data_IF_333804402327
#
_entry.id   IF_333804402327
#
_cell.length_a   1.000
_cell.length_b   1.000
_cell.length_c   1.000
_cell.angle_alpha   90.00
_cell.angle_beta   90.00
_cell.angle_gamma   90.00
#
_symmetry.space_group_name_H-M   'P 1'
#
loop_
_entity.id
_entity.type
_entity.pdbx_description
1 polymer ?
#
# COMPACT_ATOMS: atom_id res chain seq x y z
N UNK A 1 -2.40 -50.15 -14.86
CA UNK A 1 -1.62 -49.77 -13.44
C UNK A 1 -2.76 -49.08 -12.69
N UNK A 2 -2.92 -49.32 -11.73
CA UNK A 2 -3.79 -48.59 -10.53
C UNK A 2 -3.37 -47.28 -10.55
N UNK A 3 -4.39 -46.40 -10.22
CA UNK A 3 -3.77 -45.03 -10.57
C UNK A 3 -3.57 -44.39 -9.21
N UNK A 4 -2.55 -43.79 -9.09
CA UNK A 4 -1.94 -43.48 -7.90
C UNK A 4 -2.85 -41.98 -7.29
N UNK A 5 -2.66 -42.36 -6.19
CA UNK A 5 -3.71 -41.41 -5.07
C UNK A 5 -3.22 -39.80 -5.61
N UNK A 6 -1.61 -39.18 -5.95
CA UNK A 6 -1.81 -38.22 -7.24
C UNK A 6 -2.72 -37.95 -8.13
N UNK A 7 -2.38 -39.06 -9.13
CA UNK A 7 -3.31 -39.30 -10.12
C UNK A 7 -4.72 -38.90 -10.16
N UNK A 8 -5.42 -39.60 -9.08
CA UNK A 8 -6.75 -39.21 -8.58
C UNK A 8 -7.29 -37.95 -8.47
N UNK A 9 -6.38 -37.40 -7.40
CA UNK A 9 -6.49 -35.60 -7.36
C UNK A 9 -6.36 -35.20 -8.16
N UNK A 10 -4.98 -34.89 -9.31
CA UNK A 10 -5.33 -34.53 -10.30
C UNK A 10 -6.14 -34.34 -11.36
N UNK A 11 -6.73 -35.70 -11.73
CA UNK A 11 -8.24 -35.70 -12.02
C UNK A 11 -9.35 -35.08 -11.68
N UNK A 12 -9.22 -35.34 -10.44
CA UNK A 12 -10.71 -34.89 -9.75
C UNK A 12 -10.67 -33.24 -9.70
N UNK A 13 -9.34 -32.38 -9.20
CA UNK A 13 -9.08 -31.00 -8.93
C UNK A 13 -8.17 -30.67 -9.68
N UNK A 14 -7.50 -30.54 -10.80
CA UNK A 14 -7.04 -30.49 -11.97
C UNK A 14 -5.11 -29.97 -11.06
N UNK A 15 -4.15 -30.00 -11.73
CA UNK A 15 -2.65 -29.64 -11.35
C UNK A 15 -2.90 -29.02 -9.94
N UNK A 16 -3.22 -29.09 -9.16
CA UNK A 16 -2.98 -28.54 -7.63
C UNK A 16 -1.97 -29.00 -6.92
N UNK A 17 -0.81 -30.02 -6.90
CA UNK A 17 -0.32 -30.74 -6.18
C UNK A 17 0.90 -29.89 -6.59
N UNK A 18 2.33 -29.40 -5.83
CA UNK A 18 3.57 -29.15 -6.90
C UNK A 18 4.19 -28.90 -5.48
N UNK A 19 5.46 -29.30 -6.32
CA UNK A 19 6.31 -29.73 -4.24
C UNK A 19 7.19 -27.84 -3.77
N UNK A 20 7.57 -28.44 -2.64
CA UNK A 20 8.08 -27.61 -1.61
C UNK A 20 9.17 -26.73 -2.20
N UNK A 21 10.08 -27.44 -2.87
CA UNK A 21 11.09 -26.63 -3.64
C UNK A 21 10.38 -25.42 -4.56
N UNK A 22 9.51 -25.67 -5.22
CA UNK A 22 8.99 -24.31 -5.85
C UNK A 22 8.68 -23.80 -4.86
N UNK A 23 7.87 -23.24 -3.90
CA UNK A 23 7.73 -22.60 -2.73
C UNK A 23 9.23 -22.00 -2.10
N UNK A 24 9.87 -22.85 -2.04
CA UNK A 24 11.18 -22.47 -1.27
C UNK A 24 12.25 -21.39 -2.25
N UNK A 25 11.83 -21.64 -3.55
CA UNK A 25 12.97 -20.95 -4.55
C UNK A 25 12.23 -19.66 -4.92
N UNK A 26 10.61 -19.17 -4.33
CA UNK A 26 10.28 -18.62 -4.94
C UNK A 26 10.65 -17.26 -4.85
N UNK A 27 10.47 -15.90 -5.29
CA UNK A 27 11.08 -14.97 -4.88
C UNK A 27 9.64 -14.24 -3.98
N UNK A 28 9.87 -13.73 -2.80
CA UNK A 28 9.40 -12.35 -2.51
C UNK A 28 9.25 -11.48 -3.11
N UNK A 29 8.37 -10.99 -3.84
CA UNK A 29 8.10 -9.55 -4.78
C UNK A 29 7.37 -8.60 -3.64
N UNK A 30 8.38 -7.63 -3.04
CA UNK A 30 7.81 -6.73 -2.60
C UNK A 30 7.47 -5.86 -3.24
N UNK A 31 6.38 -4.10 -3.61
CA UNK A 31 5.95 -3.11 -3.87
C UNK A 31 6.85 -2.09 -2.69
N UNK A 32 7.49 -1.60 -2.66
CA UNK A 32 7.69 -0.09 -2.03
C UNK A 32 6.93 1.10 -1.92
N UNK A 33 6.77 1.52 -0.25
CA UNK A 33 6.02 2.43 -0.07
C UNK A 33 6.53 3.82 -0.17
N UNK A 34 7.32 3.88 1.19
CA UNK A 34 8.15 4.88 1.14
C UNK A 34 9.33 4.60 2.01
N UNK A 35 10.77 5.27 2.45
CA UNK A 35 11.86 4.33 2.98
C UNK A 35 11.41 4.36 4.55
N UNK A 36 10.73 4.68 5.02
CA UNK A 36 10.32 4.54 6.77
C UNK A 36 9.04 3.68 6.87
N UNK A 37 8.79 3.15 5.87
CA UNK A 37 7.68 2.24 5.99
C UNK A 37 8.07 0.64 5.41
N UNK A 38 9.02 1.02 4.22
CA UNK A 38 9.88 -0.14 3.24
C UNK A 38 10.76 -0.84 4.93
N UNK A 39 11.77 0.15 5.17
CA UNK A 39 12.10 0.12 6.57
C UNK A 39 11.59 -1.20 7.78
N UNK A 40 10.45 -0.56 8.13
CA UNK A 40 9.55 -1.14 8.61
C UNK A 40 9.09 -2.38 8.78
N UNK A 41 8.88 -2.50 7.14
CA UNK A 41 8.15 -3.82 6.91
C UNK A 41 9.03 -5.09 6.45
N UNK A 42 10.48 -4.33 6.29
CA UNK A 42 11.15 -5.40 5.70
C UNK A 42 11.56 -5.17 4.11
N UNK A 43 11.05 -4.37 3.51
CA UNK A 43 11.03 -3.85 2.02
C UNK A 43 10.01 -3.29 1.54
N UNK A 44 8.64 -3.34 1.64
CA UNK A 44 7.65 -2.82 1.24
C UNK A 44 6.13 -3.93 1.44
N UNK A 45 5.25 -3.65 0.83
CA UNK A 45 3.97 -4.60 1.05
C UNK A 45 4.11 -5.76 0.02
N UNK A 46 4.29 -6.93 0.32
CA UNK A 46 4.28 -7.98 -0.55
C UNK A 46 2.66 -8.44 -1.44
N UNK A 47 3.63 -8.84 -2.99
CA UNK A 47 2.83 -9.41 -3.91
C UNK A 47 2.00 -10.53 -3.08
N UNK A 48 0.46 -10.75 -3.54
CA UNK A 48 -0.92 -11.61 -3.04
C UNK A 48 -1.23 -11.60 -1.61
N UNK A 49 -0.78 -10.06 -1.24
CA UNK A 49 -1.33 -9.86 0.15
C UNK A 49 -2.40 -9.06 0.22
N UNK A 50 -3.18 -9.47 1.25
CA UNK A 50 -4.50 -8.29 2.27
C UNK A 50 -4.01 -7.50 3.54
N UNK A 51 -4.01 -6.33 3.09
CA UNK A 51 -3.31 -5.06 3.89
C UNK A 51 -4.38 -4.34 4.45
N UNK A 52 -4.12 -4.21 5.35
CA UNK A 52 -5.15 -2.83 6.13
C UNK A 52 -4.42 -1.52 6.94
N UNK A 53 -5.08 -0.84 6.08
CA UNK A 53 -4.36 0.42 6.80
C UNK A 53 -5.27 1.09 7.68
N UNK A 54 -5.20 1.17 9.08
CA UNK A 54 -6.37 1.89 9.68
C UNK A 54 -5.76 2.96 11.07
N UNK A 55 -6.39 4.24 11.32
CA UNK A 55 -6.51 4.57 12.28
C UNK A 55 -7.54 6.35 11.94
N UNK A 56 -6.67 7.15 13.10
CA UNK A 56 -8.26 7.98 12.88
C UNK A 56 -7.76 8.72 11.84
N UNK A 57 -9.02 9.68 11.22
CA UNK A 57 -9.03 10.57 10.61
C UNK A 57 -7.73 11.68 9.90
N UNK A 58 -7.52 11.58 8.83
CA UNK A 58 -6.75 13.06 8.27
C UNK A 58 -5.09 12.37 9.30
N UNK A 59 -5.19 11.12 9.16
CA UNK A 59 -3.68 11.07 8.97
C UNK A 59 -3.09 10.29 8.25
N UNK A 60 -3.01 10.73 7.01
CA UNK A 60 -2.62 10.33 5.51
C UNK A 60 -3.01 8.99 5.46
N UNK A 61 -3.31 8.22 5.46
CA UNK A 61 -3.89 6.57 4.85
C UNK A 61 -4.86 6.60 3.74
N UNK A 62 -5.04 7.56 3.00
CA UNK A 62 -5.54 7.67 1.42
C UNK A 62 -4.42 8.12 0.60
N UNK A 63 -3.56 8.79 1.50
CA UNK A 63 -2.70 9.59 0.58
C UNK A 63 -1.32 8.23 0.47
N UNK A 64 -1.09 7.34 1.46
CA UNK A 64 -0.11 6.38 1.34
C UNK A 64 -0.65 5.39 0.53
N UNK A 65 -1.57 4.99 0.28
CA UNK A 65 -2.78 4.37 -0.31
C UNK A 65 -2.18 4.84 -2.00
N UNK A 66 -2.72 5.92 -2.26
CA UNK A 66 -2.37 6.37 -3.53
C UNK A 66 -0.92 6.35 -3.69
N UNK A 67 0.16 6.59 -2.66
CA UNK A 67 1.50 6.63 -2.87
C UNK A 67 1.50 5.41 -3.68
N UNK A 68 1.83 4.29 -2.66
CA UNK A 68 1.74 2.98 -2.98
C UNK A 68 1.52 2.28 -4.01
N UNK A 69 -0.07 3.09 -4.54
CA UNK A 69 -0.59 3.15 -6.49
C UNK A 69 0.68 3.56 -7.17
N UNK A 70 0.68 4.34 -7.49
CA UNK A 70 1.46 5.16 -7.87
C UNK A 70 3.29 4.55 -8.11
N UNK A 71 3.86 3.70 -7.14
CA UNK A 71 5.07 2.82 -7.20
C UNK A 71 4.89 1.92 -7.99
N UNK A 72 3.39 1.19 -7.64
CA UNK A 72 3.28 -0.01 -8.19
C UNK A 72 2.85 0.09 -9.56
N UNK A 73 2.34 1.31 -10.40
CA UNK A 73 2.29 1.49 -11.45
C UNK A 73 3.31 1.87 -12.18
N UNK A 74 4.72 2.24 -11.27
CA UNK A 74 5.98 2.59 -12.36
C UNK A 74 7.07 1.34 -11.92
N UNK A 75 6.56 0.60 -11.23
CA UNK A 75 7.33 -0.66 -11.17
C UNK A 75 7.47 -1.51 -12.35
N UNK A 76 7.96 -1.62 -13.23
CA UNK A 76 8.06 -2.71 -14.23
C UNK A 76 8.40 -4.16 -13.99
N UNK A 77 8.06 -5.02 -13.59
CA UNK A 77 8.41 -6.45 -13.81
C UNK A 77 8.36 -7.55 -14.45
N UNK A 78 9.04 -8.26 -15.01
CA UNK A 78 8.76 -9.40 -15.72
C UNK A 78 7.97 -10.30 -14.90
N UNK A 79 6.28 -10.17 -14.97
CA UNK A 79 5.61 -11.53 -14.44
C UNK A 79 4.73 -11.66 -15.70
N UNK A 80 4.66 -12.87 -16.11
CA UNK A 80 3.61 -13.18 -17.23
C UNK A 80 2.43 -12.61 -17.04
N UNK A 81 1.85 -12.35 -15.46
CA UNK A 81 0.50 -11.92 -14.79
C UNK A 81 0.38 -10.48 -14.92
N UNK A 82 1.57 -9.80 -14.93
CA UNK A 82 0.75 -8.00 -14.81
C UNK A 82 1.69 -7.88 -16.36
N UNK A 83 0.91 -6.56 -16.56
CA UNK A 83 1.89 -6.41 -18.22
C UNK A 83 3.04 -5.63 -17.89
N UNK A 84 3.82 -5.61 -18.99
CA UNK A 84 5.29 -5.04 -18.85
C UNK A 84 5.75 -3.18 -18.73
N UNK A 85 4.57 -3.07 -18.53
CA UNK A 85 3.85 -1.63 -18.40
C UNK A 85 3.62 -1.44 -16.75
N UNK A 86 3.35 -1.93 -16.01
CA UNK A 86 3.10 -1.88 -14.42
C UNK A 86 1.74 -2.64 -14.09
N UNK A 87 1.50 -2.23 -13.09
CA UNK A 87 0.28 -2.75 -12.74
C UNK A 87 -1.10 -2.17 -13.00
N UNK A 88 -2.19 -2.46 -12.82
CA UNK A 88 -3.45 -1.42 -13.30
C UNK A 88 -4.23 -1.48 -11.82
N UNK A 89 -4.69 -0.23 -11.22
CA UNK A 89 -4.94 0.06 -9.84
C UNK A 89 -6.20 0.41 -9.84
N UNK A 90 -7.47 -0.52 -9.23
CA UNK A 90 -8.64 -0.43 -9.33
C UNK A 90 -8.91 0.16 -7.57
N UNK A 91 -9.27 1.64 -7.75
CA UNK A 91 -9.27 2.26 -6.19
C UNK A 91 -11.24 2.57 -6.21
N UNK A 92 -11.60 2.07 -5.15
CA UNK A 92 -13.20 2.02 -4.80
C UNK A 92 -13.79 2.68 -3.99
N UNK A 93 -14.39 3.84 -4.51
CA UNK A 93 -14.50 5.25 -3.57
C UNK A 93 -15.56 5.19 -2.89
N UNK A 94 -15.60 4.45 -1.81
CA UNK A 94 -16.62 4.53 -0.98
C UNK A 94 -17.43 4.63 -0.56
N UNK A 95 -15.96 6.35 0.22
CA UNK A 95 -16.40 7.66 1.12
C UNK A 95 -16.81 8.87 -0.36
N UNK A 96 -16.52 8.54 -1.51
CA UNK A 96 -17.04 9.58 -2.69
C UNK A 96 -16.07 10.77 -2.32
N UNK A 97 -15.44 11.04 -1.63
CA UNK A 97 -14.39 12.02 -1.56
C UNK A 97 -13.06 12.11 -2.82
N UNK A 98 -12.89 11.13 -3.01
CA UNK A 98 -11.51 11.23 -4.05
C UNK A 98 -11.47 12.28 -5.03
N UNK A 99 -10.35 13.57 -5.32
CA UNK A 99 -10.88 14.61 -6.34
C UNK A 99 -9.65 14.55 -7.18
N UNK A 100 -9.74 15.24 -8.33
CA UNK A 100 -8.41 15.57 -9.17
C UNK A 100 -7.46 15.85 -8.68
N UNK A 101 -7.14 16.76 -7.35
CA UNK A 101 -6.42 17.07 -6.77
C UNK A 101 -5.08 15.95 -6.14
N UNK A 102 -6.52 14.97 -5.48
CA UNK A 102 -5.83 13.85 -5.11
C UNK A 102 -4.89 12.95 -5.69
N UNK A 103 -5.14 12.79 -7.20
CA UNK A 103 -4.46 12.06 -8.35
C UNK A 103 -3.33 13.04 -9.06
N UNK A 104 -3.82 14.19 -9.30
CA UNK A 104 -2.44 14.81 -10.31
C UNK A 104 -2.03 16.06 -9.18
N UNK A 105 -2.74 15.81 -7.91
CA UNK A 105 -1.55 16.75 -6.73
C UNK A 105 -0.32 15.72 -6.29
N UNK A 106 -0.22 14.86 -6.80
CA UNK A 106 0.61 13.50 -6.25
C UNK A 106 1.52 13.49 -7.74
N UNK A 107 2.03 14.67 -7.77
CA UNK A 107 2.52 15.00 -9.12
C UNK A 107 4.11 14.11 -9.65
N UNK A 108 4.49 13.71 -8.06
CA UNK A 108 5.78 13.27 -8.47
C UNK A 108 5.94 11.36 -8.79
N UNK A 109 4.66 10.83 -8.12
CA UNK A 109 4.18 9.45 -8.69
C UNK A 109 4.17 9.71 -9.81
N UNK A 110 3.57 10.58 -11.09
CA UNK A 110 3.46 9.83 -12.45
C UNK A 110 2.11 8.84 -11.99
N UNK A 111 1.52 9.15 -11.71
CA UNK A 111 -0.18 7.99 -11.69
C UNK A 111 -0.36 8.13 -13.38
N UNK A 112 -0.53 6.78 -13.78
CA UNK A 112 -0.96 6.78 -15.19
C UNK A 112 -2.50 6.38 -14.98
N UNK A 113 -3.15 7.49 -15.57
CA UNK A 113 -4.46 7.40 -15.67
C UNK A 113 -5.11 6.29 -16.32
N UNK A 114 -4.81 5.80 -17.60
CA UNK A 114 -5.34 5.14 -18.21
C UNK A 114 -5.40 3.71 -17.46
N UNK A 115 -4.12 3.98 -16.20
CA UNK A 115 -4.39 1.93 -15.95
C UNK A 115 -5.09 2.33 -14.15
N UNK A 116 -5.83 3.43 -14.10
CA UNK A 116 -6.21 4.25 -13.00
C UNK A 116 -7.90 3.87 -12.87
N UNK A 117 -8.42 3.14 -12.59
CA UNK A 117 -10.11 2.88 -12.42
C UNK A 117 -10.44 3.33 -11.08
N UNK A 118 -11.66 4.20 -11.07
CA UNK A 118 -12.27 4.55 -10.36
C UNK A 118 -13.64 3.80 -10.22
N UNK A 119 -14.03 3.12 -8.83
CA UNK A 119 -15.41 1.91 -8.83
C UNK A 119 -16.08 3.14 -7.71
N UNK A 120 -17.44 3.80 -8.01
CA UNK A 120 -17.95 4.22 -6.93
C UNK A 120 -19.26 4.39 -7.61
N UNK A 121 -20.20 4.89 -6.50
CA UNK A 121 -21.84 5.34 -6.61
C UNK A 121 -21.77 6.44 -7.82
N UNK A 122 -22.65 7.00 -8.83
CA UNK A 122 -23.08 7.91 -9.70
C UNK A 122 -24.56 8.19 -9.46
N UNK A 123 -24.47 9.42 -10.35
CA UNK A 123 -25.85 9.80 -10.12
C UNK A 123 -26.44 8.38 -10.99
N UNK A 124 -28.04 8.32 -10.35
CA UNK A 124 -28.93 7.06 -10.34
C UNK A 124 -28.26 5.88 -9.97
N UNK A 125 -27.21 5.62 -9.79
CA UNK A 125 -26.84 4.51 -9.56
C UNK A 125 -26.17 4.61 -8.22
N UNK A 126 -26.95 4.50 -6.67
CA UNK A 126 -25.85 4.00 -5.77
C UNK A 126 -25.44 2.20 -5.39
N UNK A 127 -23.91 2.83 -4.76
CA UNK A 127 -23.43 0.98 -4.75
C UNK A 127 -23.52 0.97 -3.28
N UNK A 128 -24.59 -0.57 -3.07
CA UNK A 128 -23.87 -1.01 -1.52
C UNK A 128 -22.65 -1.40 -1.54
N UNK A 129 -22.82 -2.35 0.04
CA UNK A 129 -21.69 -2.87 0.23
C UNK A 129 -21.56 -4.27 -0.74
N UNK A 130 -22.62 -4.79 -0.58
CA UNK A 130 -23.06 -6.24 -1.25
C UNK A 130 -22.21 -5.49 -3.09
N UNK A 131 -22.64 -5.02 -3.50
CA UNK A 131 -22.08 -4.29 -4.75
C UNK A 131 -21.01 -4.59 -4.84
N UNK A 132 -20.10 -3.23 -3.86
CA UNK A 132 -18.76 -3.22 -3.97
C UNK A 132 -18.08 -4.32 -3.83
N UNK A 133 -18.17 -5.05 -3.13
CA UNK A 133 -17.64 -6.61 -3.04
C UNK A 133 -17.87 -7.37 -3.76
N UNK A 134 -19.01 -7.36 -4.60
CA UNK A 134 -18.86 -8.16 -5.83
C UNK A 134 -18.35 -7.89 -6.76
N UNK A 135 -18.44 -6.75 -7.25
CA UNK A 135 -17.63 -6.08 -8.21
C UNK A 135 -15.76 -6.22 -8.04
N UNK A 136 -15.39 -6.64 -6.37
CA UNK A 136 -14.35 -6.36 -6.05
C UNK A 136 -13.44 -7.76 -6.72
N UNK A 137 -14.45 -9.12 -6.28
CA UNK A 137 -14.60 -10.47 -6.29
C UNK A 137 -14.48 -10.58 -7.81
N UNK A 138 -15.52 -9.99 -8.09
CA UNK A 138 -15.01 -10.28 -9.94
C UNK A 138 -13.80 -9.72 -10.58
N UNK A 139 -13.27 -8.65 -10.38
CA UNK A 139 -12.13 -8.16 -11.04
C UNK A 139 -11.00 -8.66 -10.12
N UNK A 140 -10.67 -8.86 -8.79
CA UNK A 140 -9.70 -10.02 -8.90
C UNK A 140 -9.55 -11.20 -9.14
N UNK A 141 -10.85 -12.07 -9.56
CA UNK A 141 -10.22 -13.23 -10.52
C UNK A 141 -9.96 -12.87 -11.92
N UNK A 142 -10.88 -12.08 -12.14
CA UNK A 142 -10.12 -11.65 -13.90
C UNK A 142 -9.13 -10.77 -14.22
N UNK A 143 -8.57 -10.01 -13.25
CA UNK A 143 -6.95 -9.08 -13.36
C UNK A 143 -5.95 -9.53 -12.59
N UNK A 144 -5.68 -10.50 -12.75
CA UNK A 144 -4.48 -10.99 -11.82
C UNK A 144 -3.45 -9.83 -12.15
N UNK A 145 -2.48 -9.83 -10.70
CA UNK A 145 -1.63 -8.83 -10.81
C UNK A 145 -1.76 -7.12 -10.13
N UNK A 146 -3.24 -7.06 -10.18
CA UNK A 146 -3.66 -5.35 -9.74
C UNK A 146 -3.60 -4.90 -8.75
N UNK A 147 -3.61 -3.85 -8.21
CA UNK A 147 -3.81 -3.32 -6.99
C UNK A 147 -5.20 -3.31 -7.04
N UNK A 148 -5.78 -3.30 -5.40
CA UNK A 148 -7.06 -2.94 -5.35
C UNK A 148 -7.26 -2.08 -4.14
N UNK A 149 -7.84 -1.25 -4.14
CA UNK A 149 -7.76 -0.07 -2.43
C UNK A 149 -9.43 0.34 -2.60
N UNK A 150 -9.69 0.28 -1.53
CA UNK A 150 -11.27 0.47 -0.50
C UNK A 150 -10.85 1.53 0.46
N UNK A 151 -11.21 2.55 0.08
CA UNK A 151 -11.24 4.34 1.03
C UNK A 151 -12.87 4.33 1.09
N UNK A 152 -13.82 4.06 2.22
CA UNK A 152 -12.55 3.06 3.13
C UNK A 152 -14.12 1.54 3.78
N UNK A 153 -13.30 0.77 4.01
CA UNK A 153 -14.50 -0.01 4.77
C UNK A 153 -15.52 0.03 5.82
N UNK A 154 -15.52 1.52 6.42
CA UNK A 154 -15.66 1.92 7.45
C UNK A 154 -17.18 2.70 7.00
N UNK A 155 -16.82 2.82 5.25
CA UNK A 155 -18.41 3.82 4.72
C UNK A 155 -19.02 3.01 3.85
N UNK A 156 -18.77 1.90 4.08
CA UNK A 156 -19.42 0.54 3.40
C UNK A 156 -21.57 0.38 4.31
N UNK A 157 -22.05 0.79 3.32
CA UNK A 157 -23.34 0.12 3.55
C UNK A 157 -24.39 -0.96 2.76
N UNK A 158 -24.87 -1.22 3.99
CA UNK A 158 -25.21 -2.65 3.37
C UNK A 158 -26.78 -2.16 2.61
N UNK A 159 -27.21 -2.93 1.33
CA UNK A 159 -28.70 -2.78 1.14
C UNK A 159 -29.87 -3.09 2.53
N UNK A 160 -29.31 -3.88 3.16
CA UNK A 160 -30.12 -3.91 4.21
C UNK A 160 -30.66 -3.07 5.11
N UNK A 161 -29.18 -1.88 4.93
CA UNK A 161 -29.21 -0.55 5.93
C UNK A 161 -29.53 0.47 5.07
N UNK A 162 -29.45 0.33 4.03
CA UNK A 162 -29.80 1.77 2.89
C UNK A 162 -31.07 2.04 2.82
N UNK A 163 -32.22 0.53 2.68
CA UNK A 163 -33.52 0.49 2.52
C UNK A 163 -33.98 0.49 4.16
N UNK A 164 -33.35 0.76 4.93
CA UNK A 164 -34.17 0.79 6.37
C UNK A 164 -34.79 1.99 6.47
N UNK A 165 -35.73 2.09 7.50
CA UNK A 165 -36.57 3.47 8.10
C UNK A 165 -35.10 4.01 8.82
N UNK A 166 -35.35 5.32 9.09
CA UNK A 166 -34.31 5.86 10.05
C UNK A 166 -34.64 6.04 11.15
N UNK A 167 -33.98 5.32 12.48
CA UNK A 167 -34.46 5.49 13.83
C UNK A 167 -34.97 3.42 14.03
N UNK A 168 -34.99 2.90 13.54
CA UNK A 168 -34.98 1.52 13.78
C UNK A 168 -33.84 1.12 13.81
N UNK A 169 -33.43 0.48 15.34
CA UNK A 169 -32.51 -0.47 15.55
C UNK A 169 -32.59 -1.82 14.82
N UNK A 170 -31.04 -1.90 14.27
CA UNK A 170 -30.92 -3.21 13.11
C UNK A 170 -29.60 -3.58 13.32
N UNK A 171 -29.32 -4.83 13.23
CA UNK A 171 -27.78 -5.37 13.54
C UNK A 171 -26.97 -4.80 12.39
N UNK A 172 -25.71 -4.55 12.63
CA UNK A 172 -25.19 -4.14 11.35
C UNK A 172 -24.16 -5.46 11.08
N UNK A 173 -24.70 -5.72 9.61
CA UNK A 173 -23.76 -6.98 9.30
C UNK A 173 -23.01 -7.07 8.77
N UNK A 174 -22.64 -5.55 8.36
CA UNK A 174 -21.11 -4.87 7.65
C UNK A 174 -19.77 -5.83 7.97
N UNK A 175 -19.11 -5.93 8.77
CA UNK A 175 -18.07 -6.47 9.23
C UNK A 175 -18.49 -8.04 9.32
N UNK A 176 -19.67 -8.63 9.46
CA UNK A 176 -19.70 -10.28 8.90
C UNK A 176 -19.22 -10.30 7.14
N UNK A 177 -20.26 -9.44 6.58
CA UNK A 177 -19.82 -9.16 5.12
C UNK A 177 -18.42 -8.86 4.68
N UNK A 178 -17.81 -7.81 5.32
CA UNK A 178 -16.29 -7.90 5.14
C UNK A 178 -15.51 -9.18 5.46
N UNK A 179 -15.68 -9.79 6.77
CA UNK A 179 -14.87 -11.07 7.09
C UNK A 179 -15.05 -11.80 6.13
N UNK A 180 -16.12 -12.66 5.61
CA UNK A 180 -16.77 -13.22 4.64
C UNK A 180 -15.52 -12.84 3.46
N UNK A 181 -15.77 -11.73 3.08
CA UNK A 181 -14.66 -11.21 1.90
C UNK A 181 -13.57 -11.84 1.77
N UNK A 182 -12.51 -11.02 2.98
CA UNK A 182 -11.65 -11.19 3.28
C UNK A 182 -11.08 -12.22 3.48
N UNK A 183 -11.72 -13.29 3.94
CA UNK A 183 -11.74 -14.97 3.45
C UNK A 183 -11.20 -15.25 2.80
N UNK A 184 -12.25 -15.35 1.73
CA UNK A 184 -12.62 -15.76 0.03
C UNK A 184 -10.76 -14.75 -0.62
N UNK A 185 -11.45 -13.67 -1.05
CA UNK A 185 -9.64 -13.05 -1.24
C UNK A 185 -8.89 -13.56 -1.30
N UNK A 186 -8.10 -14.10 0.33
CA UNK A 186 -6.95 -14.35 0.86
C UNK A 186 -6.37 -15.43 0.11
N UNK A 187 -7.54 -16.33 0.23
CA UNK A 187 -6.90 -17.29 -0.98
C UNK A 187 -7.11 -17.60 -2.75
N UNK A 188 -7.27 -15.92 -2.94
CA UNK A 188 -7.10 -15.48 -4.67
C UNK A 188 -5.99 -14.77 -4.43
N UNK A 189 -5.88 -14.01 -3.98
CA UNK A 189 -4.46 -12.86 -3.80
C UNK A 189 -3.12 -13.07 -4.02
N UNK A 190 -2.88 -14.39 -3.67
CA UNK A 190 -1.68 -14.91 -3.76
C UNK A 190 -1.33 -15.69 -4.62
N UNK A 191 -2.16 -16.29 -5.28
CA UNK A 191 -1.90 -16.68 -6.55
C UNK A 191 -2.43 -15.94 -7.75
N UNK A 192 -3.00 -14.76 -7.81
CA UNK A 192 -3.24 -14.02 -8.87
C UNK A 192 -2.28 -12.61 -8.61
N UNK A 193 -1.25 -13.03 -7.76
CA UNK A 193 0.21 -11.75 -7.15
C UNK A 193 -0.56 -10.69 -7.52
N UNK A 194 -1.86 -10.35 -7.09
CA UNK A 194 -2.27 -8.79 -6.53
C UNK A 194 -2.65 -8.69 -4.89
N UNK A 195 -2.73 -7.10 -4.97
CA UNK A 195 -2.83 -7.01 -3.82
C UNK A 195 -3.65 -6.04 -3.17
N UNK A 196 -4.54 -6.58 -2.05
CA UNK A 196 -5.76 -5.50 -1.53
C UNK A 196 -5.23 -4.62 -0.52
N UNK A 197 -6.00 -3.61 -0.34
CA UNK A 197 -5.56 -1.96 0.48
C UNK A 197 -7.03 -2.20 0.88
N UNK A 198 -7.46 -2.06 2.21
CA UNK A 198 -8.49 -1.43 3.14
C UNK A 198 -8.17 -0.43 3.47
N UNK A 199 -9.04 0.61 3.76
CA UNK A 199 -8.64 2.02 4.37
C UNK A 199 -9.82 1.17 5.53
N UNK A 200 -9.50 1.25 6.95
CA UNK A 200 -10.19 1.32 7.98
C UNK A 200 -10.24 2.64 9.23
N UNK A 201 -11.31 3.10 9.64
CA UNK A 201 -11.60 3.97 10.63
C UNK A 201 -11.49 3.54 12.23
N UNK A 202 -11.00 4.22 12.87
CA UNK A 202 -11.15 3.65 14.83
C UNK A 202 -12.30 4.81 14.81
N UNK A 203 -12.48 3.74 15.95
CA UNK A 203 -14.32 4.78 16.63
C UNK A 203 -13.71 4.62 18.12
N UNK A 204 -13.91 5.91 18.79
CA UNK A 204 -14.15 5.87 20.12
C UNK A 204 -15.03 5.00 20.99
N UNK A 205 -14.61 4.32 21.48
CA UNK A 205 -15.84 3.60 22.26
C UNK A 205 -15.98 4.08 24.06
N UNK A 206 -16.69 4.88 24.14
CA UNK A 206 -17.19 5.00 25.71
C UNK A 206 -17.06 4.35 26.76
N UNK A 207 -16.30 3.22 27.10
CA UNK A 207 -16.59 3.04 28.30
C UNK A 207 -16.17 3.76 29.08
N UNK A 208 -16.45 2.78 30.37
CA UNK A 208 -16.38 3.42 32.08
C UNK A 208 -14.69 3.44 32.11
N UNK A 209 -14.28 4.86 32.11
CA UNK A 209 -13.16 4.75 32.74
C UNK A 209 -12.22 5.48 31.63
N UNK A 210 -11.48 4.84 30.47
CA UNK A 210 -10.76 4.82 29.59
C UNK A 210 -11.51 4.71 27.82
N UNK A 211 -10.72 5.58 27.32
CA UNK A 211 -11.47 5.65 25.39
C UNK A 211 -10.71 4.40 24.90
N UNK A 212 -11.18 3.45 24.73
CA UNK A 212 -10.40 2.06 23.95
C UNK A 212 -10.90 2.92 22.65
N UNK A 213 -10.60 2.76 21.48
CA UNK A 213 -10.41 2.71 20.25
C UNK A 213 -10.49 1.03 19.31
N UNK A 214 -11.76 1.37 18.98
CA UNK A 214 -12.12 0.05 17.94
C UNK A 214 -12.23 0.28 17.00
N UNK A 215 -11.81 -0.27 15.76
CA UNK A 215 -11.94 -0.51 14.30
C UNK A 215 -13.70 -0.37 13.91
N UNK A 216 -13.82 -0.23 12.93
CA UNK A 216 -15.61 0.00 12.27
C UNK A 216 -15.33 -1.24 11.98
N UNK A 217 -14.46 -2.03 11.32
CA UNK A 217 -14.99 -3.30 10.85
C UNK A 217 -14.69 -4.26 11.36
N UNK A 218 -14.55 -4.54 12.41
CA UNK A 218 -14.94 -5.56 13.50
C UNK A 218 -13.55 -6.36 13.60
N UNK A 219 -13.32 -7.10 14.65
CA UNK A 219 -12.25 -7.83 14.80
C UNK A 219 -11.86 -9.10 14.32
N UNK A 220 -12.70 -9.67 13.45
CA UNK A 220 -12.48 -10.66 12.57
C UNK A 220 -11.90 -10.59 11.45
N UNK A 221 -11.47 -9.03 10.90
CA UNK A 221 -10.50 -9.21 9.85
C UNK A 221 -8.85 -9.07 10.12
N UNK A 222 -8.80 -9.35 11.55
CA UNK A 222 -7.59 -9.04 12.27
C UNK A 222 -6.34 -10.94 11.70
N UNK A 223 -7.61 -11.84 11.17
CA UNK A 223 -6.93 -13.23 11.28
C UNK A 223 -6.52 -13.16 9.63
N UNK A 224 -7.04 -12.57 8.46
CA UNK A 224 -7.41 -12.63 7.17
C UNK A 224 -5.60 -11.57 6.97
N UNK A 225 -5.65 -10.79 7.28
CA UNK A 225 -4.91 -9.57 7.23
C UNK A 225 -3.14 -10.00 7.12
N UNK A 226 -2.06 -10.04 5.66
CA UNK A 226 -0.93 -10.30 6.06
C UNK A 226 -0.02 -8.87 6.60
N UNK A 227 -0.01 -7.72 5.86
CA UNK A 227 -0.08 -6.58 6.77
C UNK A 227 -1.36 -5.26 7.01
N UNK A 228 -0.38 -5.24 8.14
CA UNK A 228 -1.38 -4.27 9.17
C UNK A 228 -0.84 -2.87 9.60
N UNK A 229 -0.82 -1.81 9.20
CA UNK A 229 -0.48 -0.46 9.43
C UNK A 229 -1.25 0.50 10.40
N UNK A 230 -0.96 0.64 11.23
CA UNK A 230 -1.88 2.08 12.08
C UNK A 230 -1.06 3.11 12.27
N UNK A 231 -1.84 4.30 11.74
CA UNK A 231 -1.31 5.73 11.60
C UNK A 231 -1.77 5.57 13.23
N UNK A 232 -1.30 6.29 14.25
CA UNK A 232 -1.19 6.37 15.72
C UNK A 232 -1.47 7.73 15.80
N UNK A 233 -0.42 8.43 15.29
CA UNK A 233 -0.89 10.23 15.44
C UNK A 233 0.25 10.99 14.24
N UNK A 234 0.23 11.68 14.63
CA UNK A 234 0.88 13.20 13.66
C UNK A 234 1.08 14.20 14.24
N UNK A 235 2.39 14.40 13.51
CA UNK A 235 3.00 16.25 14.14
C UNK A 235 3.00 17.05 13.09
N UNK A 236 3.00 18.40 13.23
CA UNK A 236 2.66 19.40 12.38
C UNK A 236 4.37 19.51 11.57
N UNK A 237 4.19 19.31 10.28
CA UNK A 237 6.14 19.65 10.02
C UNK A 237 6.38 21.01 9.66
N UNK A 238 7.11 21.87 9.69
CA UNK A 238 6.71 22.83 9.59
C UNK A 238 8.55 23.75 9.17
N UNK A 239 8.57 24.43 8.00
CA UNK A 239 10.05 25.06 7.40
C UNK A 239 9.37 26.82 8.33
N UNK A 240 10.28 27.13 9.11
CA UNK A 240 10.10 28.57 9.97
C UNK A 240 8.65 28.98 10.25
N UNK A 241 7.72 29.42 10.06
CA UNK A 241 6.60 29.43 10.39
C UNK A 241 5.15 29.32 9.60
N UNK A 242 6.05 28.28 8.72
CA UNK A 242 4.63 27.71 7.57
C UNK A 242 4.88 26.58 8.26
N UNK A 243 3.91 26.08 8.12
CA UNK A 243 3.27 24.57 8.09
C UNK A 243 3.43 23.80 6.58
N UNK A 244 4.27 22.92 5.74
CA UNK A 244 4.51 22.77 4.65
C UNK A 244 3.86 20.38 4.85
N UNK A 245 3.69 20.27 5.55
CA UNK A 245 3.04 19.35 5.98
C UNK A 245 3.03 18.63 7.48
N UNK A 246 2.77 16.83 7.26
CA UNK A 246 2.61 16.68 8.55
C UNK A 246 3.86 15.77 8.80
N UNK A 247 4.95 15.29 10.08
CA UNK A 247 5.17 13.94 10.00
C UNK A 247 3.99 13.06 11.20
N UNK A 248 4.02 11.72 10.29
CA UNK A 248 2.61 10.60 10.65
C UNK A 248 3.69 9.56 11.21
N UNK A 249 3.21 9.22 12.18
CA UNK A 249 3.55 7.98 12.94
C UNK A 249 3.19 6.42 12.44
N UNK A 250 3.65 5.92 12.20
CA UNK A 250 2.87 4.34 12.20
C UNK A 250 3.66 3.29 12.99
N UNK A 251 2.48 2.20 13.27
CA UNK A 251 3.18 0.68 13.57
C UNK A 251 2.61 -0.43 12.89
N UNK A 252 3.36 -0.99 12.85
CA UNK A 252 3.14 -1.97 12.47
C UNK A 252 2.32 -3.64 12.83
N UNK A 253 1.03 -3.63 13.21
CA UNK A 253 0.71 -4.82 13.96
C UNK A 253 0.36 -5.75 13.77
N UNK A 254 0.59 -6.00 12.26
CA UNK A 254 1.05 -7.52 11.50
C UNK A 254 1.88 -7.01 10.41
N UNK A 255 3.04 -8.12 10.36
CA UNK A 255 3.44 -7.77 8.74
C UNK A 255 3.48 -9.96 8.88
N UNK A 256 3.48 -9.94 6.64
CA UNK A 256 4.09 -11.72 6.80
C UNK A 256 5.63 -11.63 6.37
N UNK A 257 6.33 -10.45 6.03
CA UNK A 257 8.09 -10.46 5.89
C UNK A 257 8.35 -10.12 7.20
N UNK A 258 7.92 -9.05 7.63
CA UNK A 258 9.06 -8.26 8.80
C UNK A 258 8.53 -8.56 10.09
N UNK A 259 9.21 -8.42 11.26
CA UNK A 259 8.75 -8.70 12.86
C UNK A 259 7.46 -8.16 12.74
N UNK A 260 6.33 -7.75 13.61
CA UNK A 260 5.28 -7.02 14.49
C UNK A 260 6.21 -6.08 15.00
N UNK A 261 5.12 -5.18 15.44
CA UNK A 261 5.19 -3.69 16.26
C UNK A 261 6.64 -2.85 15.88
N UNK A 262 7.27 -3.19 14.71
CA UNK A 262 7.81 -2.33 14.07
C UNK A 262 7.24 -0.86 13.94
N UNK A 263 8.18 0.70 13.94
CA UNK A 263 7.67 1.99 14.16
C UNK A 263 7.87 2.61 12.98
N UNK A 264 7.54 3.78 12.42
CA UNK A 264 8.17 4.14 11.14
C UNK A 264 7.13 5.89 11.29
N UNK A 265 8.11 6.89 10.78
CA UNK A 265 7.38 8.40 10.74
C UNK A 265 7.92 8.97 8.98
N UNK A 266 6.78 8.92 8.58
CA UNK A 266 6.80 9.16 7.58
C UNK A 266 6.60 10.63 7.11
N UNK A 267 7.20 11.59 6.01
CA UNK A 267 6.53 13.18 6.04
C UNK A 267 5.78 12.83 4.93
N UNK A 268 5.07 13.51 5.37
CA UNK A 268 3.10 13.87 4.56
C UNK A 268 3.65 15.59 4.10
N UNK A 269 4.08 15.39 2.77
CA UNK A 269 3.69 17.05 2.48
C UNK A 269 2.90 17.57 1.55
N UNK A 270 2.01 18.20 1.88
CA UNK A 270 0.76 18.98 1.16
C UNK A 270 1.20 19.15 -0.14
N UNK A 271 0.00 18.56 -0.72
CA UNK A 271 0.33 18.50 -2.53
C UNK A 271 1.25 17.83 -3.27
N UNK A 272 2.12 17.31 -2.48
CA UNK A 272 2.93 16.70 -2.83
C UNK A 272 2.64 14.93 -2.64
N UNK A 273 2.35 14.47 -1.25
CA UNK A 273 2.26 13.02 -0.91
C UNK A 273 3.52 13.07 -0.21
N UNK A 274 3.68 11.52 0.09
CA UNK A 274 4.35 11.05 0.76
C UNK A 274 6.28 11.78 0.35
N UNK A 275 6.73 12.09 0.87
CA UNK A 275 8.31 13.33 1.04
C UNK A 275 9.45 11.79 1.02
N UNK A 276 9.08 11.19 0.26
CA UNK A 276 10.19 9.76 0.24
C UNK A 276 12.24 10.61 0.34
N UNK A 277 11.72 11.59 -0.37
CA UNK A 277 13.27 12.19 -0.35
C UNK A 277 13.75 12.28 0.98
N UNK A 278 12.62 13.62 1.62
CA UNK A 278 12.90 13.80 3.05
C UNK A 278 13.32 12.68 4.38
N UNK A 279 12.39 11.90 3.68
CA UNK A 279 12.38 10.33 4.67
C UNK A 279 13.98 10.07 4.72
N UNK A 280 14.36 9.50 3.30
CA UNK A 280 16.02 9.03 2.92
C UNK A 280 16.91 10.00 3.62
N UNK A 281 16.89 11.57 3.69
CA UNK A 281 17.78 12.30 3.96
C UNK A 281 18.23 11.80 5.57
N UNK A 282 16.73 11.96 6.07
CA UNK A 282 16.75 11.40 7.60
C UNK A 282 17.16 10.45 8.00
N UNK A 283 16.70 9.56 7.04
CA UNK A 283 17.83 8.20 7.37
C UNK A 283 19.30 8.18 7.06
N UNK A 284 20.16 8.49 6.02
CA UNK A 284 21.01 8.66 5.82
C UNK A 284 21.98 9.60 6.86
N UNK A 285 21.46 10.85 7.64
CA UNK A 285 21.80 11.04 8.57
C UNK A 285 22.44 10.43 9.39
N UNK A 286 21.25 9.58 9.90
CA UNK A 286 21.41 8.58 11.16
C UNK A 286 22.13 7.74 11.19
N UNK A 287 22.53 6.89 9.40
CA UNK A 287 23.54 6.32 9.16
C UNK A 287 25.02 6.63 9.19
N UNK A 288 25.13 8.15 8.95
CA UNK A 288 26.09 8.40 8.68
C UNK A 288 26.65 8.72 7.58
N UNK A 289 25.63 8.49 6.13
CA UNK A 289 25.91 8.49 5.04
C UNK A 289 25.89 10.74 4.88
N UNK A 290 24.97 10.66 5.35
CA UNK A 290 25.09 12.58 5.23
C UNK A 290 25.45 13.23 6.74
N UNK A 291 26.25 13.91 6.27
CA UNK A 291 27.36 14.50 7.42
C UNK A 291 26.22 15.75 8.27
N UNK A 292 25.45 16.01 9.28
CA UNK A 292 24.84 16.95 9.53
C UNK A 292 25.57 17.83 10.92
N UNK A 293 25.70 19.18 10.67
CA UNK A 293 26.54 19.52 11.58
C UNK A 293 25.68 20.74 12.23
N UNK A 294 25.22 21.21 12.88
CA UNK A 294 23.95 22.31 13.19
C UNK A 294 22.93 22.32 12.31
N UNK A 295 22.90 23.20 11.00
CA UNK A 295 22.08 23.48 10.32
C UNK A 295 22.63 22.86 8.40
N UNK A 296 24.02 22.42 8.58
CA UNK A 296 24.24 22.20 7.30
C UNK A 296 24.36 20.37 7.20
N UNK A 297 24.06 19.98 5.87
CA UNK A 297 23.31 18.74 5.77
C UNK A 297 24.84 18.84 4.20
N UNK A 298 25.92 17.90 4.36
CA UNK A 298 27.11 17.23 3.61
C UNK A 298 27.02 15.88 3.13
N UNK A 299 26.51 15.62 1.59
CA UNK A 299 26.78 14.36 0.99
C UNK A 299 28.13 14.51 -0.62
N UNK A 300 29.34 13.83 -0.33
CA UNK A 300 30.36 13.96 -1.02
C UNK A 300 30.71 15.29 -1.22
N UNK A 301 30.30 15.92 -2.42
CA UNK A 301 30.64 17.49 -2.63
C UNK A 301 29.75 18.80 -2.41
N UNK A 302 28.17 18.32 -2.26
CA UNK A 302 27.30 18.51 -1.83
C UNK A 302 27.11 18.94 -0.35
N UNK A 303 27.46 20.42 -0.37
CA UNK A 303 26.52 21.32 0.81
C UNK A 303 25.49 22.20 0.92
N UNK A 304 24.55 21.76 1.65
CA UNK A 304 23.45 22.65 2.20
C UNK A 304 22.74 22.71 3.02
N UNK A 305 22.70 24.46 3.62
CA UNK A 305 21.84 24.53 4.85
C UNK A 305 20.27 24.31 5.04
N UNK A 306 20.18 23.13 5.53
CA UNK A 306 18.68 22.73 5.51
C UNK A 306 18.47 22.06 5.28
N UNK A 307 17.88 21.07 5.84
CA UNK A 307 17.29 19.81 5.19
C UNK A 307 16.53 19.83 3.65
N UNK A 308 15.28 21.44 3.13
CA UNK A 308 15.10 21.67 2.09
C UNK A 308 16.04 21.36 0.73
N UNK A 309 16.70 22.24 1.38
CA UNK A 309 17.82 22.82 0.58
C UNK A 309 18.87 21.52 -0.19
N UNK A 310 19.02 20.68 1.11
CA UNK A 310 19.61 19.09 0.79
C UNK A 310 18.64 18.50 -0.11
N UNK A 311 17.36 18.73 -0.23
CA UNK A 311 16.51 17.48 -0.24
C UNK A 311 16.90 18.28 -2.74
N UNK A 312 16.31 19.54 -2.42
CA UNK A 312 16.21 20.24 -3.80
C UNK A 312 17.68 19.76 -4.84
N UNK A 313 18.56 19.81 -3.93
CA UNK A 313 20.15 19.71 -4.86
C UNK A 313 19.85 18.00 -5.18
N UNK A 314 19.54 17.30 -4.53
CA UNK A 314 19.36 15.77 -4.80
C UNK A 314 18.24 15.05 -5.66
N UNK A 315 17.33 16.47 -5.68
CA UNK A 315 16.12 16.00 -6.68
C UNK A 315 16.57 16.70 -7.96
N UNK A 316 17.76 17.25 -8.41
CA UNK A 316 18.72 17.88 -9.27
C UNK A 316 19.62 17.00 -9.72
N UNK A 317 19.90 15.65 -8.66
CA UNK A 317 20.83 14.58 -9.05
C UNK A 317 20.27 13.24 -8.76
N UNK A 318 19.89 13.00 -9.70
CA UNK A 318 18.42 11.45 -9.49
C UNK A 318 19.42 10.41 -9.22
N UNK A 319 20.65 10.19 -10.05
CA UNK A 319 21.55 9.08 -9.81
C UNK A 319 21.91 9.26 -8.56
N UNK A 320 22.65 10.69 -8.18
CA UNK A 320 23.02 10.49 -6.15
C UNK A 320 22.11 9.72 -5.60
N UNK A 321 20.53 10.51 -5.76
CA UNK A 321 19.30 10.11 -4.99
C UNK A 321 19.59 8.59 -5.01
N UNK A 322 19.53 8.03 -6.01
CA UNK A 322 19.04 6.64 -6.19
C UNK A 322 20.47 6.05 -5.87
N UNK A 323 21.50 6.36 -5.96
CA UNK A 323 22.75 5.59 -4.76
C UNK A 323 22.97 5.39 -3.84
N UNK A 324 21.75 6.88 -3.09
CA UNK A 324 21.57 7.02 -1.57
C UNK A 324 20.31 6.05 -0.90
N UNK A 325 19.65 5.97 -1.64
CA UNK A 325 18.43 5.45 -1.65
C UNK A 325 18.74 3.27 -1.32
N UNK A 326 19.28 3.50 -2.56
CA UNK A 326 20.13 1.86 -2.68
C UNK A 326 21.31 1.53 -1.47
N UNK A 327 22.28 2.72 -0.67
CA UNK A 327 22.80 2.65 0.45
C UNK A 327 22.17 1.82 1.53
N UNK A 328 20.90 3.12 1.76
CA UNK A 328 20.12 3.16 2.69
C UNK A 328 19.42 1.96 3.04
N UNK A 329 18.88 1.10 2.44
CA UNK A 329 18.59 -0.36 1.98
C UNK A 329 19.13 -1.14 2.33
N UNK A 330 20.67 -1.11 1.82
CA UNK A 330 21.84 -2.72 2.58
C UNK A 330 22.21 -2.38 3.40
N UNK A 331 22.13 -0.80 3.91
CA UNK A 331 22.43 -1.06 5.48
C UNK A 331 21.23 -1.87 6.68
N UNK A 332 20.12 -1.45 5.80
CA UNK A 332 18.71 -2.28 6.82
C UNK A 332 18.37 -3.51 5.82
N UNK A 333 19.37 -4.35 5.13
CA UNK A 333 18.92 -5.19 4.60
C UNK A 333 17.91 -5.21 4.05
N UNK A 334 17.42 -4.49 3.38
CA UNK A 334 16.36 -4.59 2.71
C UNK A 334 16.31 -4.90 1.28
N UNK A 335 16.13 -5.59 0.80
CA UNK A 335 16.11 -6.05 -0.55
C UNK A 335 15.49 -5.05 -1.60
N UNK A 336 16.49 -4.62 -2.63
CA UNK A 336 15.82 -3.97 -3.86
C UNK A 336 14.39 -4.98 -4.29
N UNK A 337 13.26 -4.70 -4.87
CA UNK A 337 12.63 -5.19 -5.71
C UNK A 337 13.44 -5.06 -7.12
N UNK A 338 13.84 -6.05 -7.96
CA UNK A 338 14.37 -6.28 -8.75
C UNK A 338 13.89 -5.53 -10.01
N UNK A 339 13.70 -3.92 -10.26
CA UNK A 339 13.18 -3.63 -11.79
C UNK A 339 13.69 -4.21 -12.69
N UNK A 340 13.24 -4.61 -13.36
CA UNK A 340 14.10 -5.49 -15.16
C UNK A 340 14.18 -3.95 -15.36
N UNK A 341 15.82 -3.92 -15.82
CA UNK A 341 16.26 -2.86 -16.86
C UNK A 341 15.23 -3.21 -18.00
N UNK A 342 15.12 -1.96 -18.55
CA UNK A 342 14.85 -2.49 -20.50
C UNK A 342 15.97 -2.90 -20.78
N UNK A 343 15.78 -4.10 -21.44
CA UNK A 343 16.59 -4.89 -22.11
C UNK A 343 16.48 -3.74 -23.51
N UNK A 344 18.24 -2.89 -23.39
CA UNK A 344 18.39 -2.15 -24.33
C UNK A 344 17.90 -2.91 -25.49
N UNK A 345 16.96 -2.66 -26.23
CA UNK A 345 16.39 -3.30 -27.73
C UNK A 345 17.76 -2.29 -28.60
N UNK A 346 19.03 -3.36 -29.14
CA UNK A 346 19.65 -2.90 -29.99
C UNK A 346 19.00 -2.41 -30.96
N UNK A 347 18.88 -1.10 -31.96
CA UNK A 347 18.69 -0.68 -32.81
C UNK A 347 18.28 -1.82 -34.09
N UNK A 348 19.41 -2.89 -34.27
CA UNK A 348 19.51 -3.72 -35.49
C UNK A 348 18.25 -5.12 -34.79
N UNK A 349 16.99 -4.71 -35.42
CA UNK A 349 15.95 -5.83 -35.03
C UNK A 349 16.52 -7.37 -35.41
N UNK A 350 17.85 -8.05 -34.54
CA UNK A 350 17.81 -9.19 -34.50
C UNK A 350 17.96 -10.07 -33.65
N UNK A 351 17.58 -11.44 -33.06
CA UNK A 351 17.25 -11.84 -31.86
C UNK A 351 19.02 -12.03 -31.37
#
# INVERSE_FOLDING_TARGET
MAKTIEDIIRDKFGDVLFGGNIVAEAKNIVIPVSPSIDIMLGGGIPEGSLTIVTGLQKLGKTSLCLHFAGNAQNIKYANEMCSKEGRHVYFFNVEGRIKSRDLLGIKHLNIDESRFTIIGSKLGKILTAEDYIDIAEKLINEKPGSIFIFDSFSALCTEEEYTAEIGKKRRDNTPQLLAMFCRRISNVLPVNKSIFMGITHLMANQGFGMTQWTEASGQKLKYAVDVKLRAKYCQPWKVGETQIGQDVYWECDSSAIGPPGGKAKSKLRYGYGLDCEAELIDFAVDLGLIEKKTSWYTYGEDKAQGLENMRAILLEKPEKLAELDKQVREMYNISMTQIIPEEQTNENGQP
#
